data_IF_363013954897
#
_entry.id   IF_363013954897
#
_cell.length_a   1.000
_cell.length_b   1.000
_cell.length_c   1.000
_cell.angle_alpha   90.00
_cell.angle_beta   90.00
_cell.angle_gamma   90.00
#
_symmetry.space_group_name_H-M   'P 1'
#
loop_
_entity.id
_entity.type
_entity.pdbx_description
1 polymer ?
#
# COMPACT_ATOMS: atom_id res chain seq x y z
N UNK A 1 5.40 -11.06 -3.54
CA UNK A 1 4.24 -11.07 -3.18
C UNK A 1 3.82 -11.01 -1.72
N UNK A 2 2.96 -10.30 -0.86
CA UNK A 2 2.47 -9.55 0.26
C UNK A 2 1.09 -10.28 0.90
N UNK A 3 0.52 -9.51 1.83
CA UNK A 3 -0.33 -10.39 2.56
C UNK A 3 -1.32 -9.07 2.79
N UNK A 4 -0.79 -8.07 3.01
CA UNK A 4 -1.15 -6.87 3.44
C UNK A 4 -1.07 -6.37 5.00
N UNK A 5 -0.26 -7.51 5.78
CA UNK A 5 -0.16 -7.44 7.51
C UNK A 5 1.13 -6.62 7.90
N UNK A 6 0.95 -5.81 7.88
CA UNK A 6 2.02 -4.69 8.12
C UNK A 6 3.13 -5.42 9.68
N UNK A 7 4.25 -5.46 9.32
CA UNK A 7 5.36 -6.07 10.25
C UNK A 7 6.55 -4.93 10.59
N UNK A 8 6.18 -3.82 10.16
CA UNK A 8 7.51 -2.94 10.51
C UNK A 8 6.49 -1.46 10.07
N UNK A 9 6.80 -0.42 10.83
CA UNK A 9 6.66 1.25 10.38
C UNK A 9 7.73 1.88 10.21
N UNK A 10 8.13 2.37 9.14
CA UNK A 10 9.77 3.01 8.37
C UNK A 10 9.07 4.85 8.54
N UNK A 11 10.42 4.99 8.06
CA UNK A 11 10.59 6.32 7.23
C UNK A 11 10.96 6.50 6.33
N UNK A 12 11.09 7.54 5.52
CA UNK A 12 11.83 7.81 4.56
C UNK A 12 13.33 8.68 5.28
N UNK A 13 14.38 8.82 5.22
CA UNK A 13 15.43 8.78 5.78
C UNK A 13 15.71 10.02 4.97
N UNK A 14 15.98 9.53 3.53
CA UNK A 14 16.86 10.60 2.55
C UNK A 14 16.32 10.30 1.62
N UNK A 15 16.34 11.40 0.12
CA UNK A 15 15.94 10.99 -1.25
C UNK A 15 16.97 11.87 -1.94
N UNK A 16 17.42 11.24 -2.94
CA UNK A 16 18.50 11.14 -3.94
C UNK A 16 18.71 11.03 -5.46
N UNK A 17 18.00 11.95 -5.93
CA UNK A 17 17.73 12.07 -7.35
C UNK A 17 18.74 10.79 -8.29
N UNK A 18 18.30 10.55 -9.04
CA UNK A 18 19.06 8.98 -10.27
C UNK A 18 19.65 9.72 -11.55
N UNK A 19 18.94 11.12 -11.58
CA UNK A 19 19.80 12.02 -12.88
C UNK A 19 19.09 13.26 -12.56
N UNK A 20 19.25 14.00 -13.90
CA UNK A 20 19.05 15.75 -13.98
C UNK A 20 17.79 15.62 -14.24
N UNK A 21 17.06 14.87 -14.83
CA UNK A 21 15.51 15.40 -15.36
C UNK A 21 14.61 14.70 -14.64
N UNK A 22 13.27 15.16 -14.67
CA UNK A 22 12.28 14.66 -14.59
C UNK A 22 11.72 13.37 -14.50
N UNK A 23 12.14 12.77 -15.71
CA UNK A 23 11.77 11.47 -16.16
C UNK A 23 13.04 10.11 -15.17
N UNK A 24 13.50 11.02 -14.36
CA UNK A 24 14.18 10.00 -13.62
C UNK A 24 14.00 10.03 -12.60
N UNK A 25 14.34 8.51 -11.35
CA UNK A 25 13.63 8.29 -10.55
C UNK A 25 15.03 9.00 -9.18
N UNK A 26 14.53 8.01 -8.14
CA UNK A 26 15.12 8.49 -7.01
C UNK A 26 15.72 7.39 -5.94
N UNK A 27 16.59 7.40 -5.48
CA UNK A 27 17.31 6.63 -4.50
C UNK A 27 16.48 7.08 -3.12
N UNK A 28 15.67 6.17 -2.33
CA UNK A 28 15.07 6.82 -0.98
C UNK A 28 16.54 5.59 -0.05
N UNK A 29 16.41 6.51 1.08
CA UNK A 29 17.04 6.04 2.03
C UNK A 29 15.69 5.33 3.15
N UNK A 30 15.35 4.16 3.17
CA UNK A 30 14.31 3.99 4.67
C UNK A 30 15.00 3.64 5.95
N UNK A 31 14.07 4.38 6.65
CA UNK A 31 14.78 4.21 7.85
C UNK A 31 13.73 3.03 8.54
N UNK A 32 14.38 1.64 8.91
CA UNK A 32 13.61 0.80 9.52
C UNK A 32 13.05 0.54 10.92
N UNK A 33 12.19 -0.21 11.99
CA UNK A 33 12.72 -0.31 13.22
C UNK A 33 13.29 -1.30 13.29
N UNK A 34 13.89 -1.33 14.70
CA UNK A 34 15.03 -2.07 15.25
C UNK A 34 14.53 -3.49 14.89
N UNK A 35 15.76 -4.15 14.41
CA UNK A 35 15.54 -5.90 14.36
C UNK A 35 14.32 -6.21 13.27
N UNK A 36 14.03 -5.31 11.77
CA UNK A 36 13.34 -5.47 11.18
C UNK A 36 14.07 -6.27 9.86
N UNK A 37 15.39 -5.88 9.36
CA UNK A 37 16.48 -6.01 8.70
C UNK A 37 17.20 -7.27 8.94
N UNK A 38 17.02 -7.94 9.75
CA UNK A 38 17.90 -9.07 10.43
C UNK A 38 17.96 -9.78 9.78
N UNK A 39 16.57 -10.58 8.79
CA UNK A 39 16.59 -11.09 7.88
C UNK A 39 16.48 -10.86 6.46
N UNK A 40 16.92 -10.03 5.87
CA UNK A 40 16.51 -9.49 5.20
C UNK A 40 17.98 -9.09 4.10
N UNK A 41 17.64 -9.67 2.70
CA UNK A 41 19.07 -9.61 1.78
C UNK A 41 18.75 -8.58 0.66
N UNK A 42 20.14 -8.59 0.03
CA UNK A 42 19.71 -7.58 -1.17
C UNK A 42 19.23 -8.38 -2.30
N UNK A 43 17.91 -7.69 -3.20
CA UNK A 43 17.58 -7.95 -4.08
C UNK A 43 15.83 -8.47 -3.35
N UNK A 44 15.91 -8.70 -1.86
CA UNK A 44 14.50 -8.64 -1.72
C UNK A 44 13.88 -7.88 -1.83
N UNK A 45 12.28 -8.00 -1.26
CA UNK A 45 11.46 -7.00 -1.89
C UNK A 45 10.63 -7.02 -0.81
N UNK A 46 10.50 -5.58 -0.31
CA UNK A 46 9.86 -5.00 0.22
C UNK A 46 8.78 -4.21 0.22
N UNK A 47 7.46 -4.31 0.35
CA UNK A 47 6.70 -3.31 0.29
C UNK A 47 6.47 -1.80 1.65
N UNK A 48 6.74 -0.65 0.29
CA UNK A 48 6.45 0.50 0.94
C UNK A 48 4.93 1.08 1.15
N UNK A 49 4.61 1.12 1.69
CA UNK A 49 2.62 1.60 1.82
C UNK A 49 1.99 1.09 0.54
N UNK A 50 2.11 -0.18 0.44
CA UNK A 50 2.06 -1.18 -0.49
C UNK A 50 2.40 -1.26 -1.86
N UNK A 51 3.52 -0.25 -2.03
CA UNK A 51 4.60 -0.47 -3.24
C UNK A 51 5.58 -1.39 -3.33
N UNK A 52 5.34 -2.75 -3.99
CA UNK A 52 6.80 -3.68 -3.60
C UNK A 52 7.66 -2.67 -4.53
N UNK A 53 8.89 -2.68 -3.69
CA UNK A 53 10.20 -2.21 -4.30
C UNK A 53 11.34 -3.30 -3.57
N UNK A 54 12.44 -3.10 -4.42
CA UNK A 54 13.78 -4.15 -4.67
C UNK A 54 14.78 -3.64 -3.40
N UNK A 55 15.59 -4.05 -2.48
CA UNK A 55 16.33 -3.79 -1.99
C UNK A 55 17.41 -3.85 -2.22
N UNK A 56 18.25 -2.18 -2.56
CA UNK A 56 19.39 -2.47 -3.40
C UNK A 56 20.77 -2.45 -2.42
N UNK A 57 20.36 -1.87 -1.02
CA UNK A 57 21.49 -1.75 0.12
C UNK A 57 21.43 -1.86 1.14
N UNK A 58 21.96 -2.02 2.10
CA UNK A 58 21.75 -2.66 4.07
C UNK A 58 22.43 -1.51 4.21
N UNK A 59 22.39 -0.80 5.38
CA UNK A 59 23.16 -0.34 6.45
C UNK A 59 22.20 -0.91 7.63
N UNK A 60 22.59 -2.24 8.17
CA UNK A 60 22.48 -2.93 8.72
C UNK A 60 22.67 -1.81 10.73
N UNK A 61 23.66 -1.20 10.99
CA UNK A 61 23.90 -0.38 12.04
C UNK A 61 23.18 0.72 12.06
N UNK A 62 22.66 1.24 11.10
CA UNK A 62 21.79 2.36 11.02
C UNK A 62 20.20 1.82 11.35
N UNK A 63 19.98 0.83 10.84
CA UNK A 63 18.81 -0.10 10.31
C UNK A 63 18.42 0.82 9.19
N UNK A 64 19.09 0.77 8.27
CA UNK A 64 18.53 1.51 6.85
C UNK A 64 18.95 0.59 5.64
N UNK A 65 18.14 0.69 4.68
CA UNK A 65 17.66 0.05 3.34
C UNK A 65 17.46 1.10 2.35
N UNK A 66 18.08 0.72 1.20
CA UNK A 66 17.75 1.71 0.10
C UNK A 66 16.87 0.81 -0.90
N UNK A 67 16.29 1.43 -1.86
CA UNK A 67 15.51 1.00 -3.00
C UNK A 67 15.36 2.03 -4.14
N UNK A 68 15.27 1.51 -4.95
CA UNK A 68 15.52 2.55 -6.51
C UNK A 68 14.01 2.43 -6.79
N UNK A 69 13.18 3.59 -7.04
CA UNK A 69 12.08 3.84 -7.51
C UNK A 69 11.83 4.76 -9.03
N UNK A 70 10.95 4.49 -9.82
CA UNK A 70 11.28 4.82 -10.86
C UNK A 70 10.15 5.87 -10.85
N UNK A 71 10.58 7.05 -11.59
CA UNK A 71 9.32 8.32 -12.31
C UNK A 71 8.24 8.05 -12.12
N UNK A 72 7.86 6.73 -12.75
CA UNK A 72 6.42 6.35 -12.96
C UNK A 72 5.94 6.10 -11.67
N UNK A 73 6.91 5.49 -10.72
CA UNK A 73 5.91 4.66 -9.53
C UNK A 73 5.76 5.73 -8.66
N UNK A 74 6.73 6.88 -8.73
CA UNK A 74 6.25 7.68 -8.00
C UNK A 74 5.18 8.66 -8.40
N UNK A 75 5.00 8.81 -9.93
CA UNK A 75 3.60 9.39 -10.25
C UNK A 75 2.39 8.63 -9.98
N UNK A 76 2.46 7.12 -9.57
CA UNK A 76 0.85 6.29 -9.59
C UNK A 76 1.00 6.22 -7.80
N UNK A 77 2.30 6.82 -7.07
CA UNK A 77 1.94 6.52 -5.96
C UNK A 77 1.96 7.73 -4.93
N UNK A 78 1.40 7.89 -3.47
CA UNK A 78 1.42 9.08 -2.68
C UNK A 78 2.88 8.98 -1.49
N UNK A 79 3.18 9.80 -0.72
CA UNK A 79 3.90 9.61 0.39
C UNK A 79 5.38 9.14 0.25
N UNK A 80 5.63 8.78 -1.24
CA UNK A 80 7.34 7.83 -1.28
C UNK A 80 8.11 9.37 -1.74
N UNK A 81 8.03 10.26 -2.04
CA UNK A 81 9.09 11.70 -2.63
C UNK A 81 8.89 12.98 -1.61
N UNK A 82 8.88 12.19 -0.33
CA UNK A 82 9.15 13.07 0.84
C UNK A 82 9.40 12.48 1.84
N UNK A 83 10.86 13.27 2.50
CA UNK A 83 11.79 12.90 3.43
C UNK A 83 10.37 13.40 5.00
N UNK A 84 10.98 12.28 5.77
CA UNK A 84 10.12 12.34 7.20
C UNK A 84 8.43 11.42 7.36
N UNK A 85 8.27 11.39 5.77
CA UNK A 85 7.24 10.19 5.94
C UNK A 85 7.09 8.80 6.21
N UNK A 86 6.14 8.62 7.11
CA UNK A 86 5.80 7.52 7.51
C UNK A 86 5.30 6.22 6.48
N UNK A 87 6.36 5.17 6.42
CA UNK A 87 5.82 3.97 5.77
C UNK A 87 5.35 3.00 6.40
N UNK A 88 4.18 2.39 6.22
CA UNK A 88 4.01 0.74 6.38
C UNK A 88 5.12 -0.35 5.64
N UNK A 89 5.36 -0.90 6.10
CA UNK A 89 6.67 -1.74 5.97
C UNK A 89 5.85 -3.67 5.67
N UNK A 90 6.42 -4.40 4.75
CA UNK A 90 5.58 -5.52 4.79
C UNK A 90 6.86 -6.36 3.74
N UNK A 91 7.77 -7.38 4.53
CA UNK A 91 8.93 -7.95 3.68
C UNK A 91 7.69 -8.82 2.94
N UNK A 92 8.27 -9.35 1.71
CA UNK A 92 7.72 -10.35 0.97
C UNK A 92 7.38 -11.66 1.63
N UNK A 93 6.31 -12.77 1.64
CA UNK A 93 6.14 -14.17 2.07
C UNK A 93 6.99 -15.07 1.38
N UNK A 94 7.88 -15.82 2.80
CA UNK A 94 8.13 -16.63 2.61
C UNK A 94 7.04 -18.02 2.12
N UNK A 95 7.19 -18.96 1.92
CA UNK A 95 6.76 -20.45 1.43
C UNK A 95 6.23 -20.97 2.89
N UNK A 96 6.69 -20.39 3.51
CA UNK A 96 5.95 -21.33 5.12
C UNK A 96 5.48 -20.25 5.75
N UNK A 97 4.87 -19.28 5.40
CA UNK A 97 4.37 -17.94 5.93
C UNK A 97 2.32 -18.48 6.01
N UNK A 98 2.25 -17.35 7.11
CA UNK A 98 0.64 -17.22 6.78
C UNK A 98 -0.03 -16.46 6.06
N UNK A 99 -0.74 -16.79 5.38
CA UNK A 99 -1.66 -15.44 4.79
C UNK A 99 -2.61 -15.05 5.42
N UNK A 100 -2.14 -14.08 6.36
CA UNK A 100 -3.27 -13.50 7.09
C UNK A 100 -4.12 -12.20 7.02
N UNK A 101 -3.94 -11.89 5.49
CA UNK A 101 -4.55 -10.98 4.98
C UNK A 101 -5.12 -11.63 3.35
N UNK A 102 -5.03 -10.62 2.52
CA UNK A 102 -5.50 -11.29 1.17
C UNK A 102 -4.39 -11.20 0.36
N UNK A 103 -4.34 -11.77 -0.80
CA UNK A 103 -3.52 -12.31 -1.75
C UNK A 103 -3.16 -10.50 -2.60
N UNK A 104 -2.08 -10.23 -1.78
CA UNK A 104 -1.16 -8.73 -2.40
C UNK A 104 -0.03 -9.10 -3.10
N UNK A 105 -0.38 -8.46 -4.30
CA UNK A 105 0.81 -8.10 -5.26
C UNK A 105 1.73 -7.32 -4.86
N UNK A 106 1.56 -6.04 -4.69
CA UNK A 106 2.52 -4.07 -4.54
C UNK A 106 2.27 -3.89 -5.09
N UNK A 107 1.22 -3.89 -6.16
CA UNK A 107 1.24 -3.24 -7.48
C UNK A 107 -0.06 -2.35 -7.01
N UNK A 108 0.27 -1.15 -6.79
CA UNK A 108 -0.48 0.02 -6.52
C UNK A 108 -1.38 0.33 -7.68
N UNK A 109 -2.43 0.59 -7.74
CA UNK A 109 -3.78 0.59 -8.97
C UNK A 109 -4.12 2.06 -8.99
N UNK A 110 -3.84 2.72 -7.87
CA UNK A 110 -4.77 4.40 -7.87
C UNK A 110 -4.32 4.88 -6.36
N UNK A 111 -4.42 6.35 -6.75
CA UNK A 111 -4.78 7.21 -5.05
C UNK A 111 -5.87 7.50 -4.69
N UNK A 112 -6.53 6.77 -3.67
CA UNK A 112 -7.93 7.48 -2.89
C UNK A 112 -7.32 8.44 -2.05
N UNK A 113 -8.61 9.25 -1.59
CA UNK A 113 -8.52 10.32 -0.61
C UNK A 113 -9.10 9.80 0.41
N UNK A 114 -8.60 10.22 1.75
CA UNK A 114 -9.67 10.25 2.99
C UNK A 114 -11.08 10.73 3.07
N UNK A 115 -11.80 10.72 3.31
CA UNK A 115 -13.07 11.65 3.33
C UNK A 115 -13.75 11.50 4.61
N UNK A 116 -13.27 10.65 5.44
CA UNK A 116 -13.35 10.31 7.11
C UNK A 116 -12.16 9.72 7.44
N UNK A 117 -12.20 9.98 9.33
CA UNK A 117 -10.91 9.35 9.91
C UNK A 117 -11.55 9.63 11.22
N UNK A 118 -12.41 8.89 11.64
CA UNK A 118 -12.69 8.91 13.12
C UNK A 118 -13.12 8.32 13.86
N UNK A 119 -12.96 8.05 15.44
CA UNK A 119 -12.99 7.07 16.14
C UNK A 119 -14.27 7.20 16.76
N UNK A 120 -14.92 5.90 16.96
CA UNK A 120 -16.45 5.36 16.65
C UNK A 120 -16.37 4.40 18.10
N UNK A 121 -16.66 4.60 19.14
CA UNK A 121 -16.69 3.59 20.32
C UNK A 121 -14.94 3.37 20.35
N UNK A 122 -14.63 1.95 20.63
CA UNK A 122 -13.52 1.61 20.71
C UNK A 122 -12.65 1.54 18.94
N UNK A 123 -13.42 1.36 18.04
CA UNK A 123 -12.65 1.75 16.58
C UNK A 123 -12.44 2.39 16.11
N UNK A 124 -12.44 2.78 14.71
CA UNK A 124 -12.38 3.72 13.47
C UNK A 124 -12.71 3.98 12.61
N UNK A 125 -13.78 4.43 12.00
CA UNK A 125 -14.42 4.55 10.76
C UNK A 125 -13.66 5.61 9.81
N UNK A 126 -12.75 4.56 9.29
CA UNK A 126 -12.18 4.98 7.74
C UNK A 126 -13.06 5.33 6.78
N UNK A 127 -13.30 6.23 5.88
CA UNK A 127 -13.51 6.18 4.70
C UNK A 127 -12.90 6.67 3.60
N UNK A 128 -12.67 6.01 2.58
CA UNK A 128 -11.66 6.13 1.63
C UNK A 128 -12.23 6.47 0.03
N UNK A 129 -12.47 7.71 -0.78
CA UNK A 129 -12.89 7.85 -1.94
C UNK A 129 -12.04 7.32 -2.83
N UNK A 130 -11.96 5.77 -3.62
CA UNK A 130 -11.33 5.05 -4.67
C UNK A 130 -11.58 6.12 -5.79
N UNK A 131 -10.78 6.44 -7.07
CA UNK A 131 -11.27 6.73 -8.44
C UNK A 131 -12.03 5.94 -9.02
N UNK A 132 -13.50 6.55 -9.84
CA UNK A 132 -13.85 5.69 -10.39
C UNK A 132 -13.92 4.01 -11.40
N UNK A 133 -12.39 4.64 -11.91
CA UNK A 133 -12.25 3.39 -12.54
C UNK A 133 -12.10 2.14 -11.55
N UNK A 134 -11.65 2.05 -10.46
CA UNK A 134 -11.63 1.33 -9.39
C UNK A 134 -12.75 1.01 -8.64
N UNK A 135 -14.37 1.25 -9.53
CA UNK A 135 -14.89 0.79 -8.06
C UNK A 135 -15.84 -0.41 -8.77
N UNK A 136 -16.04 -0.96 -9.69
CA UNK A 136 -16.17 -2.33 -10.15
C UNK A 136 -15.43 -3.29 -9.24
N UNK A 137 -14.23 -3.19 -8.69
CA UNK A 137 -13.60 -4.16 -8.09
C UNK A 137 -13.78 -3.99 -6.35
N UNK A 138 -14.12 -3.34 -6.10
CA UNK A 138 -14.83 -2.33 -4.70
C UNK A 138 -16.07 -3.76 -4.24
N UNK A 139 -15.93 -4.65 -3.39
CA UNK A 139 -16.81 -4.96 -2.57
C UNK A 139 -17.64 -5.64 -1.47
N UNK A 140 -18.69 -5.11 -0.83
CA UNK A 140 -19.00 -5.57 0.18
C UNK A 140 -18.72 -6.90 0.67
N UNK A 141 -17.98 -6.57 2.18
CA UNK A 141 -17.30 -8.05 2.33
C UNK A 141 -16.41 -8.28 1.86
N UNK A 142 -15.85 -7.77 0.55
CA UNK A 142 -14.20 -8.19 -0.06
C UNK A 142 -13.13 -7.49 0.48
N UNK A 143 -11.84 -7.56 -0.14
CA UNK A 143 -10.95 -7.02 0.54
C UNK A 143 -10.04 -6.02 -0.38
N UNK A 144 -9.50 -5.08 0.06
CA UNK A 144 -8.60 -3.60 -0.41
C UNK A 144 -7.38 -3.35 0.95
N UNK A 145 -6.32 -3.00 0.06
CA UNK A 145 -5.26 -2.43 0.54
C UNK A 145 -5.39 -1.08 0.57
N UNK A 146 -4.97 -0.42 1.86
CA UNK A 146 -4.83 0.93 1.87
C UNK A 146 -3.44 1.18 2.56
N UNK A 147 -2.71 1.61 1.96
CA UNK A 147 -1.38 2.18 2.06
C UNK A 147 -1.11 0.48 2.46
N UNK A 148 -0.78 -0.18 1.93
CA UNK A 148 0.07 -1.58 1.91
C UNK A 148 -1.35 -2.95 3.05
N UNK A 149 -2.10 -2.33 3.90
CA UNK A 149 -2.79 -2.51 4.85
C UNK A 149 -3.89 -3.60 3.82
N UNK A 150 -3.82 -4.77 4.10
CA UNK A 150 -5.44 -5.88 4.01
C UNK A 150 -6.23 -4.97 5.06
N UNK A 151 -7.97 -4.58 4.20
CA UNK A 151 -9.07 -4.43 4.84
C UNK A 151 -10.06 -4.67 4.59
N UNK A 152 -10.91 -5.06 5.15
CA UNK A 152 -12.57 -5.52 5.04
C UNK A 152 -12.82 -4.07 4.33
N UNK A 153 -13.79 -4.46 3.27
CA UNK A 153 -15.12 -3.19 3.14
C UNK A 153 -15.96 -3.52 3.61
N UNK A 154 -16.48 -2.53 4.18
CA UNK A 154 -18.29 -2.69 5.33
C UNK A 154 -19.07 -2.07 4.45
N UNK A 155 -18.63 -1.17 3.87
CA UNK A 155 -19.70 -0.34 2.78
C UNK A 155 -19.46 0.12 1.99
N UNK A 156 -19.99 0.24 0.90
CA UNK A 156 -19.75 1.04 -0.56
C UNK A 156 -20.64 1.80 -1.10
N UNK A 157 -20.52 3.16 -1.67
CA UNK A 157 -21.38 4.02 -1.66
C UNK A 157 -20.74 4.82 -3.18
N UNK A 158 -21.17 4.74 -4.43
CA UNK A 158 -21.32 5.07 -5.62
C UNK A 158 -21.86 6.30 -5.30
N UNK A 159 -20.80 7.18 -6.13
CA UNK A 159 -20.34 8.43 -6.86
C UNK A 159 -20.12 9.08 -7.80
N UNK A 160 -20.61 9.87 -8.48
CA UNK A 160 -20.34 10.64 -10.11
C UNK A 160 -18.38 10.78 -9.58
N UNK A 161 -17.78 10.76 -8.54
CA UNK A 161 -16.42 11.51 -8.12
C UNK A 161 -15.66 10.33 -8.24
N UNK A 162 -16.05 8.80 -7.71
CA UNK A 162 -15.80 7.62 -7.78
C UNK A 162 -17.14 7.05 -6.90
N UNK A 163 -16.07 5.71 -6.25
CA UNK A 163 -16.86 4.87 -5.39
C UNK A 163 -15.83 5.29 -3.50
N UNK A 164 -16.44 5.72 -2.50
CA UNK A 164 -16.19 5.56 -1.03
C UNK A 164 -16.78 4.04 -0.45
N UNK A 165 -15.33 3.43 -0.03
CA UNK A 165 -15.46 2.67 0.53
C UNK A 165 -15.43 3.07 1.98
N UNK A 166 -16.34 2.27 2.97
CA UNK A 166 -16.12 2.35 4.36
C UNK A 166 -15.32 1.29 5.09
N UNK A 167 -14.76 1.64 5.77
CA UNK A 167 -13.85 0.09 6.44
C UNK A 167 -13.91 0.48 8.28
N UNK A 168 -13.87 -0.30 8.73
CA UNK A 168 -13.79 -0.36 10.65
C UNK A 168 -12.63 -0.70 10.77
N UNK A 169 -11.80 -0.13 11.56
CA UNK A 169 -10.31 -0.22 11.83
C UNK A 169 -10.44 -0.12 13.32
N UNK A 170 -9.65 -1.60 13.85
CA UNK A 170 -9.14 -2.21 15.44
C UNK A 170 -8.52 -1.15 15.52
N UNK A 171 -8.36 -0.81 17.12
CA UNK A 171 -6.82 -0.22 17.62
C UNK A 171 -5.58 -0.74 17.46
N UNK A 172 -5.47 -1.74 17.10
CA UNK A 172 -4.62 -2.46 16.65
C UNK A 172 -4.26 -2.33 15.03
N UNK A 173 -4.76 -2.15 14.71
CA UNK A 173 -4.63 -1.40 12.88
C UNK A 173 -4.03 -0.30 13.45
N UNK A 174 -4.78 0.93 13.86
CA UNK A 174 -4.30 2.03 13.81
C UNK A 174 -2.63 2.68 14.51
N UNK A 175 -2.95 1.80 15.71
CA UNK A 175 -1.48 1.99 16.61
C UNK A 175 0.01 1.21 16.01
N UNK A 176 -0.84 0.24 15.02
CA UNK A 176 0.67 -0.75 14.78
C UNK A 176 0.84 -0.39 13.11
N UNK A 177 0.31 0.79 12.35
CA UNK A 177 0.18 0.97 11.50
C UNK A 177 0.51 2.77 10.89
N UNK A 178 0.96 3.02 10.00
CA UNK A 178 0.88 4.14 9.52
C UNK A 178 -0.68 4.98 9.43
N UNK A 179 -1.51 4.17 9.38
CA UNK A 179 -2.64 4.77 9.23
C UNK A 179 -3.35 5.45 10.14
N UNK A 180 -2.80 5.41 11.65
CA UNK A 180 -3.07 5.99 12.88
C UNK A 180 -2.58 7.68 12.55
N UNK A 181 -2.07 7.70 11.42
CA UNK A 181 -1.32 9.21 11.56
C UNK A 181 -2.53 9.80 9.78
N UNK A 182 -3.74 9.04 9.63
CA UNK A 182 -4.45 9.58 7.95
C UNK A 182 -5.14 10.72 9.38
N UNK A 183 -5.77 11.64 8.35
CA UNK A 183 -6.80 12.69 8.20
C UNK A 183 -7.89 12.85 7.28
N UNK A 184 -8.95 13.14 7.19
CA UNK A 184 -9.73 13.88 6.12
C UNK A 184 -8.63 14.34 5.05
N UNK A 185 -9.03 14.13 3.84
CA UNK A 185 -8.29 14.96 3.23
C UNK A 185 -6.71 13.93 2.14
N UNK A 186 -6.39 13.29 3.65
CA UNK A 186 -4.86 12.20 3.35
C UNK A 186 -5.34 11.51 1.93
N UNK A 187 -4.02 11.35 0.94
CA UNK A 187 -3.56 11.05 0.12
C UNK A 187 -3.38 9.49 1.02
N UNK A 188 -3.96 8.58 -0.20
CA UNK A 188 -3.44 6.90 0.38
C UNK A 188 -3.34 6.08 -0.78
N UNK A 189 -2.53 4.97 -1.20
CA UNK A 189 -2.10 4.32 -2.19
C UNK A 189 -3.19 3.47 -2.02
N UNK A 190 -3.86 2.76 -2.85
CA UNK A 190 -5.13 1.22 -3.03
C UNK A 190 -4.58 0.77 -4.09
N UNK A 191 -4.61 -0.82 -3.41
CA UNK A 191 -4.86 -1.81 -4.37
C UNK A 191 -5.67 -2.48 -4.15
N UNK A 192 -6.56 -3.49 -5.68
CA UNK A 192 -7.50 -3.89 -5.75
C UNK A 192 -7.52 -5.30 -4.96
N UNK A 193 -8.13 -5.59 -4.66
CA UNK A 193 -7.97 -7.72 -4.48
C UNK A 193 -8.03 -8.27 -5.88
N UNK A 194 -7.04 -8.78 -5.69
CA UNK A 194 -6.06 -9.35 -7.15
C UNK A 194 -6.79 -10.58 -8.02
N UNK A 195 -7.94 -11.28 -6.89
CA UNK A 195 -8.85 -11.99 -7.57
C UNK A 195 -9.82 -11.16 -8.62
N UNK A 196 -10.17 -9.86 -8.15
CA UNK A 196 -11.56 -9.05 -8.48
C UNK A 196 -10.86 -8.69 -10.18
N UNK A 197 -9.37 -8.40 -10.59
CA UNK A 197 -8.82 -8.08 -11.30
C UNK A 197 -8.99 -9.11 -12.38
N UNK A 198 -8.55 -10.79 -12.14
CA UNK A 198 -8.36 -11.64 -13.08
C UNK A 198 -9.72 -12.18 -13.36
N UNK A 199 -11.19 -11.73 -12.71
CA UNK A 199 -12.55 -12.08 -12.93
C UNK A 199 -12.87 -11.24 -13.59
N UNK A 200 -12.83 -9.82 -13.16
CA UNK A 200 -13.00 -8.43 -14.55
C UNK A 200 -12.68 -9.05 -16.00
N UNK A 201 -11.25 -9.25 -16.06
CA UNK A 201 -10.82 -9.90 -17.13
C UNK A 201 -11.29 -11.33 -18.30
N UNK A 202 -11.95 -12.13 -17.29
CA UNK A 202 -12.26 -13.09 -17.65
C UNK A 202 -13.40 -12.92 -18.31
N UNK A 203 -14.26 -12.12 -17.51
CA UNK A 203 -15.86 -11.64 -18.06
C UNK A 203 -15.86 -10.58 -19.63
N UNK A 204 -14.59 -10.03 -19.45
CA UNK A 204 -14.66 -8.99 -21.21
C UNK A 204 -13.79 -9.87 -22.22
N UNK A 205 -13.85 -10.63 -21.91
CA UNK A 205 -12.98 -11.79 -22.86
C UNK A 205 -14.04 -11.88 -23.97
N UNK A 206 -13.84 -11.78 -25.19
CA UNK A 206 -14.73 -12.14 -26.27
C UNK A 206 -15.22 -13.77 -26.24
N UNK A 207 -16.05 -14.16 -25.83
CA UNK A 207 -16.22 -15.38 -26.37
C UNK A 207 -15.11 -16.13 -27.42
N UNK A 208 -14.73 -17.03 -27.44
CA UNK A 208 -13.78 -17.47 -27.84
C UNK A 208 -14.96 -17.95 -29.37
N UNK A 209 -14.81 -17.69 -30.28
CA UNK A 209 -15.45 -18.07 -31.68
C UNK A 209 -15.14 -20.08 -31.81
N UNK A 210 -16.61 -20.14 -31.42
CA UNK A 210 -16.25 -22.10 -31.39
C UNK A 210 -16.21 -22.44 -33.04
#
# INVERSE_FOLDING_TARGET
MFTGIITGVGRIAALHALGSSLDHGKRLVIEAPPGYLDDVGLGDSIALNGACMTVTSLDLPRQHFTIDISAESLARTTGLAQVGFRLNLEKALRANDRLGGHIVSGHVDGIGQVTRFEQVGESWDLRVMAPAALAKYLAYKGSITINGVSLTVNRITDTEAGCEASINLIPHTVENTALGSLKTGSRVNLEIDLIARYVERMLAAPAAAQ
#
